data_IF_585984292215
#
_entry.id   IF_585984292215
#
_cell.length_a   1.000
_cell.length_b   1.000
_cell.length_c   1.000
_cell.angle_alpha   90.00
_cell.angle_beta   90.00
_cell.angle_gamma   90.00
#
_symmetry.space_group_name_H-M   'P 1'
#
loop_
_entity.id
_entity.type
_entity.pdbx_description
1 polymer ?
#
# COMPACT_ATOMS: atom_id res chain seq x y z
N UNK A 1 -21.86 21.17 79.19
CA UNK A 1 -20.70 21.26 78.40
C UNK A 1 -21.01 21.63 76.99
N UNK A 2 -22.19 22.34 75.96
CA UNK A 2 -21.39 24.32 75.90
C UNK A 2 -20.43 23.35 74.50
N UNK A 3 -20.50 23.79 72.94
CA UNK A 3 -21.36 24.65 72.71
C UNK A 3 -21.27 24.66 71.12
N UNK A 4 -22.38 24.79 70.11
CA UNK A 4 -23.62 25.49 69.89
C UNK A 4 -22.80 26.57 69.01
N UNK A 5 -23.13 26.78 67.85
CA UNK A 5 -22.95 28.17 66.77
C UNK A 5 -22.45 27.83 65.86
N UNK A 6 -22.62 27.73 64.47
CA UNK A 6 -23.78 28.57 64.11
C UNK A 6 -23.23 29.73 63.18
N UNK A 7 -23.29 29.87 62.15
CA UNK A 7 -24.12 30.62 61.35
C UNK A 7 -23.86 30.79 59.63
N UNK A 8 -24.86 31.22 58.61
CA UNK A 8 -25.13 31.34 57.70
C UNK A 8 -24.74 32.96 57.24
N UNK A 9 -24.42 33.13 55.76
CA UNK A 9 -24.40 34.15 54.93
C UNK A 9 -23.53 34.33 54.07
N UNK A 10 -23.71 34.65 53.17
CA UNK A 10 -24.61 35.95 52.37
C UNK A 10 -24.90 35.06 50.71
N UNK A 11 -25.34 36.37 50.28
CA UNK A 11 -25.57 35.89 48.43
C UNK A 11 -24.83 36.79 47.64
N UNK A 12 -24.67 36.53 46.44
CA UNK A 12 -24.67 37.43 45.18
C UNK A 12 -23.65 38.04 45.26
N UNK A 13 -22.12 38.21 44.32
CA UNK A 13 -22.12 39.25 43.18
C UNK A 13 -22.15 38.52 42.04
N UNK A 14 -22.93 39.13 40.90
CA UNK A 14 -23.31 38.68 39.45
C UNK A 14 -22.08 39.38 38.64
N UNK A 15 -21.96 38.58 37.66
CA UNK A 15 -21.66 38.68 36.29
C UNK A 15 -20.39 39.83 35.84
N UNK A 16 -19.32 38.63 35.87
CA UNK A 16 -18.29 39.54 34.57
C UNK A 16 -17.15 37.97 33.91
N UNK A 17 -17.29 37.87 33.11
CA UNK A 17 -16.37 36.88 32.28
C UNK A 17 -17.22 35.96 31.16
N UNK A 18 -17.57 36.50 30.14
CA UNK A 18 -18.07 36.03 29.01
C UNK A 18 -16.61 35.26 28.27
N UNK A 19 -16.90 34.32 27.74
CA UNK A 19 -16.01 33.83 26.66
C UNK A 19 -14.77 32.82 27.07
N UNK A 20 -14.97 31.71 27.34
CA UNK A 20 -13.72 30.70 26.85
C UNK A 20 -14.34 29.49 26.27
N UNK A 21 -14.96 29.89 25.39
CA UNK A 21 -15.54 28.55 24.15
C UNK A 21 -14.49 29.00 23.14
N UNK A 22 -13.32 27.82 22.96
CA UNK A 22 -12.42 27.94 21.84
C UNK A 22 -10.90 28.16 22.33
N UNK A 23 -10.68 26.62 22.54
CA UNK A 23 -9.41 25.78 21.77
C UNK A 23 -9.37 24.59 21.79
N UNK A 24 -10.73 23.33 21.64
CA UNK A 24 -10.20 22.49 21.46
C UNK A 24 -9.55 22.00 20.51
N UNK A 25 -7.77 22.18 20.83
CA UNK A 25 -6.75 21.81 20.00
C UNK A 25 -7.35 20.96 18.98
N UNK A 26 -7.06 20.88 17.55
CA UNK A 26 -6.96 20.36 16.46
C UNK A 26 -6.06 19.22 16.63
N UNK A 27 -6.39 18.25 16.88
CA UNK A 27 -5.56 17.00 17.38
C UNK A 27 -4.38 17.06 16.12
N UNK A 28 -2.84 16.66 16.04
CA UNK A 28 -2.72 16.89 14.82
C UNK A 28 -2.57 15.36 14.15
N UNK A 29 -2.57 15.36 12.80
CA UNK A 29 -3.00 13.97 12.52
C UNK A 29 -1.69 13.18 12.66
N UNK A 30 -2.53 11.74 13.28
CA UNK A 30 -1.10 10.94 13.81
C UNK A 30 -0.24 10.52 12.41
N UNK A 31 1.15 10.06 12.43
CA UNK A 31 2.06 10.55 11.42
C UNK A 31 1.76 8.77 10.60
N UNK A 32 2.10 8.34 9.78
CA UNK A 32 1.62 7.17 9.14
C UNK A 32 2.29 6.00 9.70
N UNK A 33 3.33 6.09 10.35
CA UNK A 33 3.96 4.80 11.63
C UNK A 33 2.93 4.96 12.35
N UNK A 34 2.77 5.88 13.30
CA UNK A 34 1.39 5.53 14.66
C UNK A 34 -0.14 5.41 14.26
N UNK A 35 -0.33 5.72 13.26
CA UNK A 35 -1.36 5.32 12.85
C UNK A 35 -1.04 3.50 11.97
N UNK A 36 -0.39 3.56 11.62
CA UNK A 36 -0.10 1.94 10.88
C UNK A 36 -0.61 1.18 12.19
N UNK A 37 0.62 1.21 13.53
CA UNK A 37 0.42 0.71 14.23
C UNK A 37 -0.32 0.30 15.41
N UNK A 38 -1.07 2.22 15.67
CA UNK A 38 -2.40 1.59 15.98
C UNK A 38 -3.27 0.49 15.22
N UNK A 39 -3.58 0.50 13.82
CA UNK A 39 -4.71 0.11 13.48
C UNK A 39 -4.28 -1.26 13.48
N UNK A 40 -3.13 -1.91 13.44
CA UNK A 40 -2.02 -3.34 13.85
C UNK A 40 -2.25 -3.62 14.90
N UNK A 41 -2.58 -3.15 16.09
CA UNK A 41 -3.02 -3.65 17.31
C UNK A 41 -4.46 -3.89 17.87
N UNK A 42 -5.07 -3.13 16.58
CA UNK A 42 -6.66 -3.63 16.67
C UNK A 42 -6.83 -4.87 15.60
N UNK A 43 -6.66 -4.87 14.55
CA UNK A 43 -6.53 -5.85 13.62
C UNK A 43 -5.42 -7.07 14.01
N UNK A 44 -6.05 -8.28 13.61
CA UNK A 44 -4.92 -9.54 13.33
C UNK A 44 -4.13 -9.63 12.10
N UNK A 45 -4.73 -8.78 11.00
CA UNK A 45 -3.89 -8.57 9.89
C UNK A 45 -4.37 -7.37 9.68
N UNK A 46 -2.94 -6.61 8.75
CA UNK A 46 -3.40 -5.22 8.16
C UNK A 46 -2.92 -5.37 6.44
N UNK A 47 -3.86 -5.67 5.77
CA UNK A 47 -3.31 -5.61 4.58
C UNK A 47 -3.00 -3.67 3.90
N UNK A 48 -1.58 -3.54 3.72
CA UNK A 48 -1.25 -2.56 3.35
C UNK A 48 -0.82 -2.27 1.61
N UNK A 49 -2.00 -1.85 1.08
CA UNK A 49 -1.79 -1.74 -0.39
C UNK A 49 -0.90 -0.98 -1.31
N UNK A 50 -0.38 -1.58 -2.03
CA UNK A 50 1.30 -1.19 -2.47
C UNK A 50 0.82 -0.35 -3.64
N UNK A 51 1.62 0.23 -4.71
CA UNK A 51 1.84 0.65 -6.14
C UNK A 51 3.83 -0.44 -5.97
N UNK A 52 3.97 -1.58 -6.70
CA UNK A 52 5.22 -1.64 -7.08
C UNK A 52 5.74 -0.60 -7.93
N UNK A 53 6.88 -0.85 -7.55
CA UNK A 53 8.49 0.59 -7.94
C UNK A 53 8.85 1.46 -7.04
N UNK A 54 7.26 2.00 -5.83
CA UNK A 54 7.17 3.31 -5.21
C UNK A 54 8.34 3.30 -4.14
N UNK A 55 9.59 3.95 -4.07
CA UNK A 55 10.35 3.78 -3.22
C UNK A 55 10.38 4.43 -2.17
N UNK A 56 9.67 5.25 -2.06
CA UNK A 56 8.88 5.83 -0.94
C UNK A 56 8.05 4.90 0.07
N UNK A 57 7.13 3.87 -0.41
CA UNK A 57 6.58 2.80 -0.04
C UNK A 57 7.03 2.25 1.06
N UNK A 58 8.36 1.32 -0.03
CA UNK A 58 9.10 0.36 1.07
C UNK A 58 9.89 1.13 2.13
N UNK A 59 10.50 2.38 1.91
CA UNK A 59 11.43 2.84 2.46
C UNK A 59 9.94 3.31 3.97
N UNK A 60 9.08 3.32 3.77
CA UNK A 60 8.22 3.87 5.10
C UNK A 60 8.13 1.79 5.55
N UNK A 61 7.64 1.00 5.01
CA UNK A 61 7.38 -0.18 5.53
C UNK A 61 8.88 -0.91 6.78
N UNK A 62 10.16 -0.35 5.33
CA UNK A 62 11.74 -0.52 6.49
C UNK A 62 11.43 0.22 8.05
N UNK A 63 11.05 1.65 7.37
CA UNK A 63 11.09 2.40 8.88
C UNK A 63 10.08 2.28 9.59
N UNK A 64 8.95 1.24 9.65
CA UNK A 64 8.22 1.23 10.26
C UNK A 64 7.95 0.01 11.32
N UNK A 65 9.27 -0.51 10.80
CA UNK A 65 9.43 -2.06 11.43
C UNK A 65 9.57 -1.96 13.16
N UNK A 66 9.90 -0.80 13.64
CA UNK A 66 10.05 -1.19 14.80
C UNK A 66 8.47 -0.54 15.79
N UNK A 67 7.93 0.15 14.88
CA UNK A 67 6.55 0.59 15.88
C UNK A 67 5.49 -0.50 15.58
N UNK A 68 5.67 -1.07 14.77
CA UNK A 68 4.76 -2.27 14.20
C UNK A 68 5.12 -3.39 15.30
N UNK A 69 6.59 -3.95 15.66
CA UNK A 69 6.72 -4.93 16.79
C UNK A 69 5.92 -4.37 18.06
N UNK A 70 6.34 -3.06 18.25
CA UNK A 70 5.91 -2.57 19.15
C UNK A 70 4.31 -2.51 19.77
N UNK A 71 4.01 -2.81 18.47
CA UNK A 71 1.73 -3.20 18.44
C UNK A 71 1.77 -4.80 18.50
N UNK A 72 2.72 -5.47 18.84
CA UNK A 72 2.49 -6.63 18.58
C UNK A 72 2.58 -7.52 17.31
N UNK A 73 3.46 -6.51 16.32
CA UNK A 73 2.67 -7.13 15.00
C UNK A 73 4.06 -8.47 15.20
N UNK A 74 3.42 -9.66 15.11
CA UNK A 74 4.99 -10.29 14.81
C UNK A 74 5.52 -10.74 13.28
N UNK A 75 4.27 -10.45 12.69
CA UNK A 75 4.85 -10.97 11.56
C UNK A 75 4.60 -9.92 10.34
N UNK A 76 5.51 -9.45 9.19
CA UNK A 76 5.94 -8.62 8.35
C UNK A 76 5.69 -9.37 7.07
N UNK A 77 4.51 -9.95 6.06
CA UNK A 77 4.51 -10.60 5.11
C UNK A 77 3.88 -9.88 3.65
N UNK A 78 4.60 -10.21 2.78
CA UNK A 78 4.71 -9.46 1.95
C UNK A 78 4.59 -10.56 0.27
N UNK A 79 4.17 -10.11 -1.24
CA UNK A 79 3.91 -10.85 -2.37
C UNK A 79 5.46 -10.92 -3.01
N UNK A 80 6.15 -9.75 -2.58
CA UNK A 80 7.67 -9.92 -3.68
C UNK A 80 8.87 -11.40 -3.15
N UNK A 81 8.28 -12.12 -2.44
CA UNK A 81 9.32 -12.99 -2.30
C UNK A 81 7.71 -14.50 -2.08
N UNK A 82 8.21 -15.82 -2.72
CA UNK A 82 7.81 -16.82 -2.79
C UNK A 82 7.94 -17.87 -2.12
N UNK A 83 6.36 -19.03 -1.33
CA UNK A 83 7.24 -19.56 -0.45
C UNK A 83 7.56 -21.15 -0.69
N UNK A 84 8.36 -21.02 -2.04
CA UNK A 84 9.33 -21.89 -2.28
C UNK A 84 10.64 -21.38 -1.25
N UNK A 85 11.23 -20.84 -1.28
CA UNK A 85 12.55 -20.30 -0.02
C UNK A 85 12.01 -19.43 0.85
N UNK A 86 11.01 -19.74 1.71
CA UNK A 86 10.31 -19.05 2.72
C UNK A 86 11.70 -19.95 3.63
N UNK A 87 12.72 -21.01 3.60
CA UNK A 87 13.65 -21.06 5.01
C UNK A 87 14.77 -20.57 4.78
N UNK A 88 15.15 -20.25 3.48
CA UNK A 88 15.94 -19.06 2.84
C UNK A 88 16.24 -17.53 3.60
N UNK A 89 14.62 -17.20 3.53
CA UNK A 89 14.18 -16.04 4.05
C UNK A 89 14.71 -15.94 5.60
N UNK A 90 13.80 -17.48 6.29
CA UNK A 90 13.67 -17.31 7.60
C UNK A 90 15.40 -17.17 8.04
N UNK A 91 16.05 -17.63 7.24
CA UNK A 91 17.58 -18.11 7.46
C UNK A 91 18.55 -16.49 7.49
N UNK A 92 18.39 -16.05 6.39
CA UNK A 92 18.85 -14.64 5.92
C UNK A 92 18.32 -13.39 7.48
N UNK A 93 17.19 -13.66 7.32
CA UNK A 93 16.83 -12.61 8.49
C UNK A 93 16.70 -13.09 10.00
N UNK A 94 17.65 -14.27 10.37
CA UNK A 94 18.06 -14.64 11.56
C UNK A 94 19.57 -14.91 11.70
N UNK A 95 20.28 -14.58 10.68
CA UNK A 95 21.53 -14.94 10.40
C UNK A 95 22.47 -13.85 11.67
N UNK A 96 23.07 -14.34 12.18
CA UNK A 96 24.16 -13.60 13.16
C UNK A 96 25.45 -12.77 12.63
N UNK A 97 24.96 -12.36 11.37
CA UNK A 97 25.71 -11.48 9.95
C UNK A 97 24.93 -11.50 9.06
N UNK A 98 24.26 -9.78 8.47
CA UNK A 98 23.65 -9.92 7.84
C UNK A 98 25.00 -10.17 6.22
N UNK A 99 24.26 -11.05 5.77
CA UNK A 99 24.59 -11.18 4.33
C UNK A 99 24.15 -10.75 3.15
N UNK A 100 24.80 -9.76 2.81
CA UNK A 100 24.37 -8.79 1.25
C UNK A 100 24.41 -9.65 0.23
N UNK A 101 25.39 -10.80 0.25
CA UNK A 101 25.32 -11.89 -1.19
C UNK A 101 24.65 -12.65 -1.08
N UNK A 102 23.97 -13.53 -0.37
CA UNK A 102 22.31 -14.38 0.01
C UNK A 102 21.25 -13.98 -0.10
N UNK A 103 21.68 -12.25 0.14
CA UNK A 103 19.90 -11.50 -0.41
C UNK A 103 20.14 -10.90 -1.93
N UNK A 104 21.11 -10.99 -2.20
CA UNK A 104 21.32 -11.31 -3.84
C UNK A 104 20.92 -12.26 -4.26
N UNK A 105 21.20 -13.36 -4.19
CA UNK A 105 20.84 -14.67 -4.84
C UNK A 105 19.71 -15.13 -4.63
N UNK A 106 18.74 -14.99 -3.36
CA UNK A 106 17.76 -15.21 -3.15
C UNK A 106 16.84 -14.40 -4.02
N UNK A 107 17.41 -13.10 -4.50
CA UNK A 107 16.58 -12.28 -5.86
C UNK A 107 16.78 -12.25 -6.72
N UNK A 108 17.92 -13.17 -6.94
CA UNK A 108 18.20 -13.28 -8.51
C UNK A 108 16.98 -14.82 -9.06
N UNK A 109 16.99 -15.43 -7.57
CA UNK A 109 16.47 -17.09 -7.76
C UNK A 109 14.52 -16.52 -7.75
N UNK A 110 13.83 -15.46 -6.59
CA UNK A 110 13.14 -15.10 -6.71
C UNK A 110 12.18 -14.49 -7.48
N UNK A 111 12.82 -13.00 -7.65
CA UNK A 111 12.41 -12.25 -8.25
C UNK A 111 12.82 -12.19 -9.65
N UNK A 112 13.71 -12.55 -10.29
CA UNK A 112 14.33 -12.59 -11.22
C UNK A 112 15.22 -11.02 -11.49
N UNK A 113 15.92 -11.21 -12.44
CA UNK A 113 17.29 -9.47 -12.44
C UNK A 113 15.94 -8.31 -12.62
N UNK A 114 14.84 -8.19 -13.52
CA UNK A 114 14.14 -7.15 -13.53
C UNK A 114 13.43 -6.88 -12.36
N UNK A 115 13.60 -6.85 -11.15
CA UNK A 115 12.18 -7.35 -10.16
C UNK A 115 13.59 -6.96 -8.70
N UNK A 116 14.67 -7.05 -8.51
CA UNK A 116 15.63 -7.14 -7.39
C UNK A 116 16.32 -5.54 -7.14
N UNK A 117 15.50 -5.16 -6.42
CA UNK A 117 15.56 -3.86 -6.06
C UNK A 117 16.42 -3.86 -4.82
N UNK A 118 16.93 -2.52 -4.35
CA UNK A 118 17.78 -2.13 -2.98
C UNK A 118 16.89 -2.52 -1.95
N UNK A 119 15.67 -1.21 -2.36
CA UNK A 119 14.12 -0.73 -1.30
C UNK A 119 14.12 -2.31 -0.85
N UNK A 120 14.03 -3.09 -1.64
CA UNK A 120 13.55 -4.23 -1.16
C UNK A 120 14.63 -5.70 0.04
N UNK A 121 15.83 -5.14 -0.48
CA UNK A 121 17.17 -5.71 0.69
C UNK A 121 16.21 -4.82 1.96
N UNK A 122 16.98 -3.58 1.89
CA UNK A 122 16.88 -2.23 3.19
C UNK A 122 15.15 -3.19 3.83
N UNK A 123 14.31 -3.30 3.45
CA UNK A 123 13.29 -4.02 4.19
C UNK A 123 13.63 -5.18 4.95
N UNK A 124 14.11 -6.53 4.33
CA UNK A 124 14.71 -7.00 5.08
C UNK A 124 15.73 -7.21 6.09
N UNK A 125 16.36 -6.16 5.76
CA UNK A 125 17.76 -5.27 6.56
C UNK A 125 17.14 -4.62 7.70
N UNK A 126 16.45 -4.33 7.80
CA UNK A 126 15.21 -3.40 8.75
C UNK A 126 14.87 -4.67 9.70
N UNK A 127 14.09 -5.80 9.26
CA UNK A 127 13.89 -6.58 9.94
C UNK A 127 15.02 -7.49 11.07
N UNK A 128 15.82 -8.02 10.05
CA UNK A 128 17.54 -8.17 10.59
C UNK A 128 17.74 -7.80 11.20
N UNK A 129 17.97 -6.30 11.54
CA UNK A 129 18.62 -5.04 12.16
C UNK A 129 17.62 -4.99 13.37
N UNK A 130 16.51 -5.23 13.26
CA UNK A 130 15.60 -4.61 14.56
C UNK A 130 15.40 -5.90 15.16
N UNK A 131 15.26 -7.45 14.48
CA UNK A 131 15.66 -8.49 15.85
C UNK A 131 17.59 -8.80 16.04
N UNK A 132 18.11 -8.28 15.38
CA UNK A 132 19.48 -7.89 16.19
C UNK A 132 19.97 -7.29 17.37
N UNK A 133 19.05 -6.27 17.23
CA UNK A 133 19.26 -4.75 18.09
C UNK A 133 18.50 -5.20 19.70
N UNK A 134 17.39 -6.11 19.81
CA UNK A 134 16.42 -6.64 20.67
C UNK A 134 17.49 -7.22 21.63
N UNK A 135 17.30 -7.01 22.94
CA UNK A 135 17.89 -7.57 24.15
C UNK A 135 17.58 -9.48 24.10
N UNK A 136 17.52 -10.67 24.37
CA UNK A 136 17.42 -11.55 24.05
C UNK A 136 16.12 -12.28 24.89
N UNK A 137 15.43 -11.03 25.50
CA UNK A 137 14.49 -10.84 26.24
C UNK A 137 13.14 -10.55 26.26
N UNK A 138 13.54 -9.38 25.18
CA UNK A 138 12.34 -8.55 24.70
C UNK A 138 11.03 -9.24 23.68
N UNK A 139 11.01 -10.34 23.76
CA UNK A 139 10.03 -11.37 22.65
C UNK A 139 10.64 -11.94 21.80
N UNK A 140 9.25 -12.33 20.88
CA UNK A 140 9.58 -12.70 19.74
C UNK A 140 9.96 -11.97 18.66
N UNK A 141 10.98 -12.52 17.87
CA UNK A 141 11.36 -12.05 16.73
C UNK A 141 10.34 -11.91 15.86
N UNK A 142 10.26 -10.59 14.70
CA UNK A 142 10.11 -10.36 13.71
C UNK A 142 9.79 -11.09 12.41
N UNK A 143 9.23 -11.69 11.99
CA UNK A 143 9.51 -12.48 11.15
C UNK A 143 8.73 -12.26 9.42
N UNK A 144 9.80 -12.72 8.55
CA UNK A 144 9.42 -12.60 7.33
C UNK A 144 8.62 -13.51 6.47
N UNK A 145 7.24 -13.50 5.98
CA UNK A 145 6.96 -14.51 5.33
C UNK A 145 6.31 -13.66 3.79
N UNK A 146 6.76 -14.89 2.96
CA UNK A 146 6.50 -14.90 1.48
C UNK A 146 5.29 -15.66 1.43
N UNK A 147 5.01 -14.37 -0.15
CA UNK A 147 3.45 -14.82 0.23
C UNK A 147 2.99 -14.91 -1.43
N UNK A 148 3.96 -14.95 -2.28
CA UNK A 148 4.14 -15.33 -3.78
C UNK A 148 3.78 -16.65 -3.80
N UNK A 149 3.20 -17.22 -5.22
CA UNK A 149 3.15 -18.27 -5.48
C UNK A 149 3.93 -18.39 -6.62
N UNK A 150 4.85 -19.51 -6.61
CA UNK A 150 5.86 -19.97 -7.25
C UNK A 150 5.07 -20.45 -8.62
N UNK A 151 5.44 -19.96 -9.76
CA UNK A 151 4.99 -20.27 -11.09
C UNK A 151 6.32 -21.57 -11.89
N UNK A 152 5.92 -22.14 -12.93
CA UNK A 152 6.68 -23.07 -13.00
C UNK A 152 7.61 -22.31 -13.97
N UNK A 153 8.07 -21.07 -14.28
CA UNK A 153 8.95 -20.32 -14.62
C UNK A 153 10.22 -20.21 -13.33
N UNK A 154 9.34 -20.10 -12.46
CA UNK A 154 10.48 -19.78 -11.47
C UNK A 154 10.59 -20.48 -10.56
N UNK A 155 10.40 -21.78 -10.72
CA UNK A 155 10.53 -22.92 -10.50
C UNK A 155 10.28 -24.23 -11.28
N UNK A 156 11.28 -24.12 -12.32
CA UNK A 156 11.20 -25.82 -13.61
C UNK A 156 11.10 -26.65 -12.65
N UNK A 157 11.21 -27.17 -11.89
CA UNK A 157 10.96 -28.56 -11.47
C UNK A 157 9.63 -28.82 -11.34
N UNK A 158 8.57 -27.75 -10.99
CA UNK A 158 6.98 -28.14 -11.12
C UNK A 158 6.96 -28.38 -12.72
N UNK A 159 7.73 -28.52 -13.62
CA UNK A 159 7.47 -29.06 -15.15
C UNK A 159 7.93 -30.68 -14.88
N UNK A 160 8.74 -31.36 -14.11
CA UNK A 160 8.49 -32.45 -13.53
C UNK A 160 9.41 -32.93 -14.73
N UNK A 161 10.79 -32.52 -15.24
CA UNK A 161 10.92 -32.85 -16.86
C UNK A 161 10.92 -32.48 -18.03
N UNK A 162 9.77 -32.10 -17.78
CA UNK A 162 8.95 -31.58 -19.28
C UNK A 162 9.19 -30.34 -19.25
N UNK A 163 8.73 -29.53 -20.94
CA UNK A 163 8.86 -28.16 -21.00
C UNK A 163 7.28 -27.50 -20.60
N UNK A 164 7.19 -26.51 -20.80
CA UNK A 164 5.95 -25.77 -20.71
C UNK A 164 5.46 -26.28 -22.07
N UNK A 165 5.77 -25.96 -23.25
CA UNK A 165 4.33 -26.37 -24.15
C UNK A 165 5.03 -27.77 -24.62
N UNK A 166 5.50 -28.97 -24.14
CA UNK A 166 5.20 -30.19 -23.92
C UNK A 166 3.55 -30.15 -22.95
N UNK A 167 3.50 -29.35 -22.22
CA UNK A 167 2.69 -29.04 -21.00
C UNK A 167 1.29 -28.55 -21.42
N UNK A 168 1.70 -28.15 -22.22
CA UNK A 168 0.53 -26.88 -23.35
C UNK A 168 0.18 -25.59 -22.10
N UNK A 169 1.07 -25.10 -21.48
CA UNK A 169 1.16 -24.41 -20.81
C UNK A 169 1.42 -23.35 -21.32
N UNK A 170 0.33 -22.71 -21.96
CA UNK A 170 0.14 -21.06 -22.38
C UNK A 170 0.39 -20.11 -21.05
N UNK A 171 1.14 -19.42 -21.22
CA UNK A 171 1.65 -18.58 -20.49
C UNK A 171 0.76 -18.15 -18.92
N UNK A 172 0.81 -19.21 -18.25
CA UNK A 172 -0.16 -19.15 -17.31
C UNK A 172 -0.12 -17.68 -16.78
N UNK A 173 0.45 -16.90 -16.28
CA UNK A 173 0.44 -15.58 -16.20
C UNK A 173 -0.77 -14.33 -17.11
N UNK A 174 -1.87 -14.88 -18.32
CA UNK A 174 -2.05 -14.40 -19.27
C UNK A 174 -3.85 -14.60 -18.67
N UNK A 175 -4.22 -14.83 -17.66
CA UNK A 175 -5.55 -15.04 -16.98
C UNK A 175 -6.53 -15.13 -15.94
N UNK A 176 -7.49 -14.49 -15.87
CA UNK A 176 -7.57 -14.36 -14.13
C UNK A 176 -8.36 -15.38 -13.36
N UNK A 177 -8.04 -16.97 -13.90
CA UNK A 177 -7.57 -17.79 -12.79
C UNK A 177 -6.39 -18.03 -12.46
N UNK A 178 -5.43 -16.96 -12.73
CA UNK A 178 -3.92 -17.30 -11.93
C UNK A 178 -4.31 -15.93 -10.43
N UNK A 179 -5.12 -15.13 -11.08
CA UNK A 179 -5.84 -13.58 -9.73
C UNK A 179 -5.82 -14.40 -8.94
N UNK A 180 -7.01 -15.55 -8.81
CA UNK A 180 -7.91 -16.24 -7.91
C UNK A 180 -6.91 -17.37 -7.31
N UNK A 181 -6.11 -18.15 -8.12
CA UNK A 181 -4.93 -18.81 -7.75
C UNK A 181 -4.15 -18.13 -6.42
N UNK A 182 -3.42 -17.12 -7.15
CA UNK A 182 -2.67 -15.89 -6.11
C UNK A 182 -3.15 -15.72 -4.82
N UNK A 183 -4.37 -15.21 -4.78
CA UNK A 183 -5.27 -15.13 -3.22
C UNK A 183 -5.89 -15.80 -2.48
N UNK A 184 -5.91 -16.83 -3.17
CA UNK A 184 -6.44 -18.73 -2.66
C UNK A 184 -4.96 -18.56 -2.08
N UNK A 185 -4.13 -19.02 -2.63
CA UNK A 185 -2.78 -18.86 -1.96
C UNK A 185 -1.84 -18.15 -0.84
N UNK A 186 -2.29 -16.94 -1.57
CA UNK A 186 -1.81 -15.87 -0.14
C UNK A 186 -2.94 -15.96 1.04
N UNK A 187 -3.88 -16.13 0.87
CA UNK A 187 -4.65 -16.27 2.10
C UNK A 187 -4.68 -17.54 3.11
N UNK A 188 -3.95 -18.98 2.11
CA UNK A 188 -3.83 -20.11 2.99
C UNK A 188 -2.23 -19.83 3.83
N UNK A 189 -1.41 -19.10 3.25
CA UNK A 189 -0.59 -18.74 3.67
C UNK A 189 -0.53 -18.16 4.97
N UNK A 190 -1.04 -16.59 4.95
CA UNK A 190 -1.68 -16.08 6.50
C UNK A 190 -2.52 -16.92 7.03
N UNK A 191 -3.69 -17.81 6.63
CA UNK A 191 -3.91 -18.93 7.82
C UNK A 191 -3.32 -19.54 8.42
N UNK A 192 -1.85 -19.88 7.41
CA UNK A 192 -1.26 -21.24 8.11
C UNK A 192 -0.04 -21.06 9.46
N UNK A 193 0.66 -19.77 8.57
CA UNK A 193 1.87 -19.15 9.36
C UNK A 193 1.58 -18.03 10.20
N UNK A 194 0.09 -17.34 10.14
CA UNK A 194 -0.03 -16.32 11.16
C UNK A 194 -1.57 -16.56 11.99
N UNK A 195 -2.37 -17.11 10.84
CA UNK A 195 -4.15 -17.11 11.93
C UNK A 195 -4.18 -17.84 12.97
N UNK A 196 -3.74 -18.99 12.28
CA UNK A 196 -3.57 -20.63 12.87
C UNK A 196 -2.39 -20.40 14.39
N UNK A 197 -1.98 -19.44 14.68
CA UNK A 197 -1.06 -19.23 15.63
C UNK A 197 -1.35 -18.05 16.50
N UNK A 198 -2.53 -17.79 16.41
CA UNK A 198 -2.89 -16.21 16.94
C UNK A 198 -2.08 -15.04 16.78
N UNK A 199 -1.18 -14.64 15.78
CA UNK A 199 -0.64 -14.14 15.74
C UNK A 199 -0.73 -13.02 14.76
N UNK A 200 0.08 -11.80 15.02
CA UNK A 200 -0.51 -10.17 13.77
C UNK A 200 0.40 -10.47 12.81
N UNK A 201 -0.17 -9.72 11.75
CA UNK A 201 0.93 -8.90 10.22
C UNK A 201 0.29 -8.15 10.07
N UNK A 202 1.18 -7.38 9.48
CA UNK A 202 0.87 -6.65 8.42
C UNK A 202 1.56 -6.87 7.16
N UNK A 203 0.53 -6.46 6.06
CA UNK A 203 1.06 -7.48 4.74
C UNK A 203 0.97 -6.74 3.84
N UNK A 204 2.81 -6.43 3.15
CA UNK A 204 2.55 -5.88 2.10
C UNK A 204 2.45 -6.11 0.94
N UNK A 205 0.84 -5.84 -0.10
CA UNK A 205 1.25 -5.77 -1.34
C UNK A 205 0.80 -5.30 -2.43
N UNK A 206 0.51 -5.63 -3.66
CA UNK A 206 -0.16 -5.16 -4.61
C UNK A 206 -1.31 -4.32 -4.28
N UNK A 207 -1.84 -3.48 -4.38
CA UNK A 207 -3.01 -2.55 -4.21
C UNK A 207 -4.08 -3.29 -4.77
N UNK A 208 -4.30 -4.28 -5.84
CA UNK A 208 -4.78 -5.14 -6.23
C UNK A 208 -5.21 -6.39 -5.43
N UNK A 209 -4.41 -6.61 -4.59
CA UNK A 209 -4.29 -7.98 -4.37
C UNK A 209 -4.69 -7.53 -2.67
N UNK A 210 -4.93 -6.33 -2.08
CA UNK A 210 -5.65 -6.09 -0.31
C UNK A 210 -6.70 -5.82 -0.60
N UNK A 211 -7.83 -5.23 -1.50
CA UNK A 211 -9.01 -5.35 -1.15
C UNK A 211 -10.05 -5.94 -0.44
N UNK A 212 -10.70 -5.50 0.40
CA UNK A 212 -11.40 -6.05 1.35
C UNK A 212 -12.74 -6.53 0.80
N UNK A 213 -13.41 -5.25 1.36
CA UNK A 213 -15.74 -5.37 1.09
C UNK A 213 -15.43 -5.17 0.10
N UNK A 214 -14.89 -4.56 -0.78
CA UNK A 214 -15.29 -3.76 -2.18
C UNK A 214 -15.14 -5.37 -3.46
N UNK A 215 -15.67 -5.90 -4.21
CA UNK A 215 -15.64 -6.97 -5.24
C UNK A 215 -15.19 -6.12 -6.94
N UNK A 216 -14.14 -5.85 -6.81
CA UNK A 216 -14.12 -5.35 -8.07
C UNK A 216 -14.20 -5.98 -9.22
N UNK A 217 -14.82 -5.57 -10.54
CA UNK A 217 -15.29 -6.28 -12.15
C UNK A 217 -14.05 -5.71 -12.62
N UNK A 218 -13.31 -6.37 -13.16
CA UNK A 218 -12.48 -6.34 -14.17
C UNK A 218 -12.63 -6.93 -15.69
N UNK A 219 -13.11 -6.33 -16.06
CA UNK A 219 -13.25 -6.47 -17.90
C UNK A 219 -14.93 -6.81 -17.58
N UNK A 220 -15.32 -6.77 -16.57
CA UNK A 220 -17.21 -6.87 -16.41
C UNK A 220 -17.07 -8.40 -15.64
N UNK A 221 -16.12 -8.89 -15.44
CA UNK A 221 -16.12 -10.03 -14.42
C UNK A 221 -15.49 -9.41 -12.86
N UNK A 222 -16.52 -10.50 -12.12
CA UNK A 222 -16.43 -10.21 -10.80
C UNK A 222 -14.84 -10.50 -10.29
N UNK A 223 -14.02 -10.27 -9.45
CA UNK A 223 -12.79 -10.68 -8.89
C UNK A 223 -12.57 -11.29 -7.62
N UNK A 224 -12.01 -11.94 -7.05
CA UNK A 224 -11.35 -12.17 -6.00
C UNK A 224 -9.98 -11.77 -5.70
N UNK A 225 -9.44 -11.37 -4.24
CA UNK A 225 -8.60 -10.91 -4.00
C UNK A 225 -8.22 -12.00 -2.15
N UNK A 226 -6.95 -11.79 -1.68
CA UNK A 226 -6.55 -12.32 -0.53
C UNK A 226 -7.01 -11.94 0.27
N UNK A 227 -7.61 -10.37 -0.27
CA UNK A 227 -8.30 -9.39 0.88
C UNK A 227 -9.93 -9.89 0.98
N UNK A 228 -10.13 -10.12 -0.08
CA UNK A 228 -11.71 -10.74 -0.03
C UNK A 228 -11.90 -11.84 0.73
N UNK A 229 -10.94 -12.42 0.61
CA UNK A 229 -11.17 -14.07 1.14
C UNK A 229 -11.06 -14.35 2.68
N UNK A 230 -9.94 -13.16 3.10
CA UNK A 230 -9.55 -13.23 4.52
C UNK A 230 -10.81 -12.38 4.85
N UNK A 231 -11.28 -11.51 4.53
CA UNK A 231 -12.33 -10.12 4.81
C UNK A 231 -14.17 -11.29 5.44
N UNK A 232 -14.18 -12.26 4.46
CA UNK A 232 -15.07 -12.68 4.30
C UNK A 232 -15.23 -13.70 5.38
N UNK A 233 -13.67 -14.06 5.73
CA UNK A 233 -13.81 -15.24 7.24
C UNK A 233 -13.46 -14.45 8.17
N UNK A 234 -13.07 -13.28 8.47
CA UNK A 234 -12.45 -13.03 10.14
C UNK A 234 -13.19 -11.81 9.95
N UNK A 235 -14.00 -10.61 8.90
CA UNK A 235 -14.83 -9.75 9.18
C UNK A 235 -13.78 -8.96 9.35
N UNK A 236 -14.20 -7.73 10.44
CA UNK A 236 -13.05 -6.89 11.39
C UNK A 236 -11.87 -7.31 11.66
N UNK A 237 -11.78 -8.68 12.03
CA UNK A 237 -10.32 -8.80 12.04
C UNK A 237 -9.32 -8.91 11.10
N UNK A 238 -9.63 -8.61 9.75
CA UNK A 238 -9.24 -7.80 8.60
C UNK A 238 -9.00 -6.43 8.73
N UNK A 239 -7.92 -5.60 8.36
CA UNK A 239 -8.07 -4.12 7.49
C UNK A 239 -7.53 -3.93 6.26
N UNK A 240 -7.92 -2.82 5.57
CA UNK A 240 -7.32 -2.29 4.51
C UNK A 240 -6.46 -0.95 5.05
N UNK A 241 -5.71 -1.03 4.33
CA UNK A 241 -5.04 0.40 4.21
C UNK A 241 -4.54 0.96 2.81
N UNK A 242 -4.44 1.83 2.07
CA UNK A 242 -3.61 2.14 1.07
C UNK A 242 -2.81 3.46 1.11
N UNK A 243 -1.94 3.25 0.26
CA UNK A 243 -0.89 4.49 0.17
C UNK A 243 -1.74 5.47 -0.33
N UNK A 244 -1.57 7.09 -0.43
CA UNK A 244 -1.92 7.83 -1.88
C UNK A 244 -1.68 7.15 -2.93
N UNK A 245 -2.36 7.42 -4.21
CA UNK A 245 -2.42 7.74 -5.25
C UNK A 245 -2.35 6.14 -6.20
N UNK A 246 -2.21 5.10 -4.98
CA UNK A 246 -2.03 3.35 -5.68
C UNK A 246 -3.61 3.18 -6.21
N UNK A 247 -4.68 3.84 -5.48
CA UNK A 247 -6.40 3.74 -6.50
C UNK A 247 -6.06 3.95 -7.59
N UNK A 248 -6.51 3.27 -8.88
CA UNK A 248 -6.17 3.67 -10.12
C UNK A 248 -7.63 4.12 -10.50
N UNK A 249 -7.49 5.99 -9.75
CA UNK A 249 -8.55 6.97 -10.36
C UNK A 249 -7.70 8.06 -10.28
N UNK A 250 -7.14 8.39 -11.42
CA UNK A 250 -6.66 10.13 -11.22
C UNK A 250 -7.37 10.87 -10.60
N UNK A 251 -8.80 11.15 -10.85
CA UNK A 251 -9.69 12.38 -10.25
C UNK A 251 -9.80 12.14 -9.03
N UNK A 252 -9.85 11.10 -8.38
CA UNK A 252 -9.78 10.81 -7.19
C UNK A 252 -8.54 10.87 -6.36
N UNK A 253 -7.42 11.18 -6.85
CA UNK A 253 -6.03 11.51 -6.56
C UNK A 253 -5.51 13.09 -6.50
N UNK A 254 -6.09 13.49 -7.32
CA UNK A 254 -5.97 15.36 -7.27
C UNK A 254 -7.32 15.81 -6.96
N UNK A 255 -8.40 15.37 -6.46
CA UNK A 255 -9.55 15.74 -5.34
C UNK A 255 -8.79 15.13 -3.80
N UNK A 256 -8.08 14.52 -3.48
CA UNK A 256 -7.51 14.23 -2.02
C UNK A 256 -5.92 15.20 -1.82
N UNK A 257 -5.24 15.43 -3.10
CA UNK A 257 -4.17 16.40 -3.43
C UNK A 257 -4.76 17.80 -2.82
N UNK A 258 -5.92 18.25 -3.69
CA UNK A 258 -6.53 19.59 -3.43
C UNK A 258 -6.91 19.84 -2.14
N UNK A 259 -7.21 18.82 -1.31
CA UNK A 259 -7.77 18.65 0.17
C UNK A 259 -6.57 18.68 1.03
N UNK A 260 -5.25 18.15 1.02
CA UNK A 260 -4.34 18.15 1.53
C UNK A 260 -3.85 19.45 1.20
N UNK A 261 -3.43 20.11 0.05
CA UNK A 261 -3.15 21.65 -0.51
C UNK A 261 -3.84 22.39 0.93
N UNK A 262 -5.66 22.43 0.58
CA UNK A 262 -6.10 23.44 1.80
C UNK A 262 -5.90 23.27 2.94
N UNK A 263 -5.71 22.31 3.25
CA UNK A 263 -5.26 21.53 4.79
C UNK A 263 -4.53 23.01 5.36
N UNK A 264 -4.66 23.14 6.81
CA UNK A 264 -4.21 23.72 7.66
C UNK A 264 -2.83 23.52 8.21
N UNK A 265 -2.83 22.34 7.77
CA UNK A 265 -1.12 21.60 8.46
C UNK A 265 -0.19 21.86 7.03
N UNK A 266 -0.68 22.41 5.34
CA UNK A 266 0.33 22.52 4.61
C UNK A 266 0.84 23.97 4.57
N UNK A 267 0.64 25.01 5.28
CA UNK A 267 1.55 25.78 5.63
C UNK A 267 2.03 26.05 7.26
N UNK A 268 1.83 25.64 7.94
CA UNK A 268 2.64 25.37 9.12
C UNK A 268 3.65 25.47 9.79
N UNK A 269 4.43 24.43 9.09
CA UNK A 269 5.93 24.51 9.59
C UNK A 269 7.15 23.96 8.73
N UNK A 270 6.74 23.69 7.25
CA UNK A 270 7.95 24.01 6.29
C UNK A 270 8.23 22.34 6.04
N UNK A 271 7.73 21.48 6.88
CA UNK A 271 7.81 19.72 6.82
C UNK A 271 6.61 19.58 5.62
N UNK A 272 7.20 18.51 5.13
CA UNK A 272 6.76 18.04 3.89
C UNK A 272 5.29 17.49 4.85
N UNK A 273 4.08 17.36 4.48
CA UNK A 273 3.02 16.73 5.33
C UNK A 273 2.90 15.46 4.84
N UNK A 274 2.66 14.73 6.10
CA UNK A 274 2.66 13.22 6.05
C UNK A 274 1.37 12.46 7.27
N UNK A 275 0.51 12.13 7.36
CA UNK A 275 -0.29 11.60 7.68
C UNK A 275 -0.59 9.90 7.24
N UNK A 276 -1.12 9.50 8.55
CA UNK A 276 -1.90 8.31 8.80
C UNK A 276 -3.71 8.70 9.00
N UNK A 277 -4.59 8.29 8.35
CA UNK A 277 -5.88 8.38 9.12
C UNK A 277 -6.63 6.96 8.47
N UNK A 278 -7.80 6.82 9.47
CA UNK A 278 -9.34 6.47 8.96
C UNK A 278 -10.19 6.67 8.28
N UNK A 279 -10.51 6.25 7.60
CA UNK A 279 -11.72 6.66 6.15
C UNK A 279 -12.70 6.91 6.69
N UNK A 280 -13.35 5.87 7.64
CA UNK A 280 -14.88 6.05 8.47
C UNK A 280 -14.75 7.44 9.14
N UNK A 281 -15.59 8.10 8.65
CA UNK A 281 -15.74 9.44 9.06
C UNK A 281 -15.33 10.59 8.67
N UNK A 282 -13.43 10.23 7.98
CA UNK A 282 -12.69 11.47 7.75
C UNK A 282 -13.29 12.03 6.21
N UNK A 283 -13.10 13.26 5.62
CA UNK A 283 -13.33 13.58 4.62
C UNK A 283 -12.84 13.37 3.58
N UNK A 284 -11.47 12.55 3.15
CA UNK A 284 -10.93 11.98 2.32
C UNK A 284 -11.62 10.44 2.29
N UNK A 285 -12.11 9.99 3.17
CA UNK A 285 -13.38 8.86 2.83
C UNK A 285 -14.84 9.51 1.82
N UNK A 286 -15.17 10.58 2.09
CA UNK A 286 -16.27 11.06 0.88
C UNK A 286 -15.23 11.25 -0.17
N UNK A 287 -14.44 11.27 -0.75
CA UNK A 287 -13.74 11.64 -2.21
C UNK A 287 -14.36 10.11 -2.90
N UNK A 288 -15.57 10.61 -4.05
CA UNK A 288 -15.99 9.61 -4.85
C UNK A 288 -15.16 9.09 -5.89
N UNK A 289 -15.06 8.05 -6.34
CA UNK A 289 -14.59 7.38 -6.94
C UNK A 289 -15.08 6.84 -8.44
N UNK A 290 -14.18 7.38 -9.47
CA UNK A 290 -14.97 7.38 -10.66
C UNK A 290 -14.41 6.40 -12.20
N UNK A 291 -13.02 5.63 -11.50
CA UNK A 291 -12.58 4.52 -12.16
C UNK A 291 -12.85 3.14 -11.93
N UNK A 292 -13.17 3.06 -10.76
CA UNK A 292 -13.10 2.02 -9.52
C UNK A 292 -14.60 1.45 -10.14
N UNK A 293 -14.94 0.52 -10.57
CA UNK A 293 -15.79 -0.79 -10.42
C UNK A 293 -15.89 -1.59 -10.11
N UNK A 294 -17.37 -1.64 -9.27
CA UNK A 294 -17.29 -3.17 -8.68
C UNK A 294 -19.03 -3.16 -7.40
N UNK A 295 -18.39 -3.39 -6.30
CA UNK A 295 -19.67 -3.82 -5.37
C UNK A 295 -19.61 -3.79 -4.08
N UNK A 296 -19.54 -3.33 -3.19
CA UNK A 296 -19.58 -3.93 -1.24
C UNK A 296 -19.99 -5.08 -1.37
N UNK A 297 -21.99 -4.95 -1.66
CA UNK A 297 -22.68 -5.64 -0.67
C UNK A 297 -24.05 -6.16 -2.27
N UNK A 298 -23.18 -6.29 -3.13
CA UNK A 298 -23.88 -6.96 -4.42
C UNK A 298 -24.62 -5.89 -5.82
N UNK A 299 -25.01 -4.79 -4.61
CA UNK A 299 -25.63 -3.18 -5.86
C UNK A 299 -24.82 -2.33 -6.43
N UNK A 300 -25.08 -1.80 -7.75
CA UNK A 300 -23.83 -0.63 -8.32
C UNK A 300 -24.53 0.47 -7.71
N UNK A 301 -23.73 1.02 -7.01
CA UNK A 301 -23.32 2.14 -6.57
C UNK A 301 -22.50 3.17 -6.71
N UNK A 302 -22.64 4.45 -6.39
CA UNK A 302 -21.15 5.47 -6.12
C UNK A 302 -19.84 4.67 -4.90
N UNK A 303 -19.03 4.53 -5.54
CA UNK A 303 -18.00 4.15 -4.60
C UNK A 303 -17.25 5.86 -3.97
N UNK A 304 -16.82 5.26 -3.12
CA UNK A 304 -15.76 6.46 -2.37
C UNK A 304 -14.03 5.68 -1.83
N UNK A 305 -13.64 6.46 -1.27
CA UNK A 305 -12.20 6.11 -0.84
C UNK A 305 -12.55 5.47 0.13
N UNK A 306 -13.51 5.46 1.26
CA UNK A 306 -14.07 4.95 2.46
C UNK A 306 -14.21 2.85 1.89
N UNK A 307 -14.95 3.10 0.94
CA UNK A 307 -15.54 1.64 0.54
C UNK A 307 -14.37 1.16 -0.39
N UNK A 308 -13.02 1.31 -0.54
CA UNK A 308 -12.16 0.18 -1.54
C UNK A 308 -11.35 0.22 0.16
N UNK A 309 -11.21 0.72 0.97
CA UNK A 309 -10.22 0.83 2.17
C UNK A 309 -10.68 1.32 3.76
N UNK A 310 -10.32 0.97 5.17
CA UNK A 310 -10.36 1.29 6.07
C UNK A 310 -9.48 2.36 6.61
N UNK A 311 -8.05 2.59 5.82
CA UNK A 311 -7.02 3.47 6.45
C UNK A 311 -6.71 3.88 5.19
N UNK A 312 -5.43 5.10 5.30
CA UNK A 312 -4.99 6.08 4.36
C UNK A 312 -3.86 6.22 4.69
N UNK A 313 -2.92 6.14 3.66
CA UNK A 313 -1.28 7.08 4.24
C UNK A 313 -0.97 7.87 3.54
N UNK A 314 -0.47 8.93 3.66
CA UNK A 314 -0.07 9.75 2.66
C UNK A 314 1.49 10.22 2.84
N UNK A 315 2.21 9.77 2.53
CA UNK A 315 3.76 9.99 2.57
C UNK A 315 4.09 11.12 2.05
N UNK A 316 3.78 11.50 0.59
CA UNK A 316 3.87 12.31 -0.43
C UNK A 316 3.33 12.59 -1.61
N UNK A 317 3.02 13.47 -2.31
CA UNK A 317 2.17 13.94 -3.39
C UNK A 317 2.62 12.76 -4.93
N UNK A 318 1.78 12.60 -5.43
CA UNK A 318 1.71 11.86 -6.56
C UNK A 318 2.78 12.00 -7.80
N UNK A 319 3.00 13.25 -7.35
CA UNK A 319 4.37 13.62 -8.68
C UNK A 319 5.38 13.70 -8.32
N UNK A 320 5.65 13.48 -6.74
CA UNK A 320 6.90 13.24 -5.95
C UNK A 320 7.60 11.71 -6.29
N UNK A 321 6.84 10.87 -6.72
CA UNK A 321 7.21 9.13 -6.34
C UNK A 321 8.19 9.56 -6.80
N UNK A 322 9.39 8.40 -6.20
CA UNK A 322 10.90 7.99 -7.25
C UNK A 322 10.55 6.36 -7.71
N UNK A 323 10.73 6.57 -8.25
CA UNK A 323 11.34 4.86 -8.70
C UNK A 323 11.79 4.12 -7.49
N UNK A 324 12.09 3.10 -7.10
CA UNK A 324 12.81 2.07 -6.19
C UNK A 324 14.68 1.95 -7.24
N UNK A 325 15.40 1.71 -6.93
CA UNK A 325 16.78 1.42 -7.46
C UNK A 325 16.88 0.14 -7.54
N UNK A 326 18.24 0.11 -8.17
CA UNK A 326 18.32 -1.29 -8.80
C UNK A 326 19.48 -1.90 -7.38
N UNK A 327 19.76 -2.63 -6.88
CA UNK A 327 20.35 -3.55 -6.28
C UNK A 327 21.88 -3.73 -6.87
N UNK A 328 23.10 -3.24 -5.91
CA UNK A 328 23.92 -3.19 -6.59
C UNK A 328 24.82 -4.34 -6.64
N UNK A 329 25.80 -4.86 -7.64
CA UNK A 329 26.47 -6.15 -7.77
C UNK A 329 25.36 -7.35 -7.44
N UNK A 330 24.47 -7.10 -7.98
CA UNK A 330 23.51 -8.59 -8.12
C UNK A 330 24.02 -9.44 -8.68
N UNK A 331 24.13 -9.42 -10.16
CA UNK A 331 24.78 -10.08 -11.35
C UNK A 331 26.45 -10.43 -11.22
N UNK A 332 27.07 -11.54 -10.91
CA UNK A 332 28.06 -11.94 -10.28
C UNK A 332 28.62 -13.03 -11.82
N UNK A 333 29.39 -13.29 -11.70
CA UNK A 333 30.25 -14.46 -12.58
C UNK A 333 29.25 -15.85 -11.94
N UNK A 334 29.79 -16.21 -10.79
CA UNK A 334 28.85 -17.31 -10.11
C UNK A 334 27.69 -17.20 -10.34
N UNK A 335 26.50 -16.20 -10.26
CA UNK A 335 25.19 -16.59 -10.67
C UNK A 335 24.64 -16.22 -11.98
N UNK A 336 25.65 -15.87 -12.77
CA UNK A 336 25.21 -15.61 -14.01
C UNK A 336 24.69 -16.86 -14.64
N UNK A 337 25.04 -17.71 -15.19
CA UNK A 337 24.31 -18.56 -15.60
C UNK A 337 22.92 -19.10 -14.40
N UNK A 338 22.59 -18.87 -13.83
CA UNK A 338 21.28 -19.27 -13.25
C UNK A 338 19.89 -17.70 -13.21
N UNK A 339 20.79 -16.71 -13.36
CA UNK A 339 20.37 -15.49 -13.96
C UNK A 339 19.81 -15.76 -15.59
N UNK A 340 20.37 -16.04 -16.50
CA UNK A 340 20.33 -16.21 -17.91
C UNK A 340 19.50 -17.17 -18.04
N UNK A 341 19.73 -18.40 -17.44
CA UNK A 341 18.81 -19.69 -17.95
C UNK A 341 17.44 -19.52 -17.31
N UNK A 342 17.32 -18.43 -16.30
CA UNK A 342 15.85 -18.16 -15.90
C UNK A 342 15.09 -16.78 -16.28
N UNK A 343 15.54 -15.94 -17.60
CA UNK A 343 15.36 -14.81 -18.32
C UNK A 343 14.99 -15.58 -19.32
N UNK A 344 15.68 -16.60 -20.16
CA UNK A 344 15.49 -17.35 -21.37
C UNK A 344 14.67 -18.02 -20.90
N UNK A 345 14.21 -18.33 -20.04
CA UNK A 345 12.78 -19.36 -19.70
C UNK A 345 11.57 -18.33 -19.99
N UNK A 346 11.45 -17.16 -19.64
CA UNK A 346 10.63 -16.20 -19.63
C UNK A 346 10.70 -16.00 -20.98
N UNK A 347 11.51 -14.99 -21.91
CA UNK A 347 11.99 -14.92 -22.90
C UNK A 347 12.46 -15.60 -23.96
N UNK A 348 12.37 -16.77 -24.16
CA UNK A 348 13.21 -17.50 -25.36
C UNK A 348 14.10 -17.16 -26.55
N UNK A 349 15.19 -17.58 -26.68
CA UNK A 349 16.15 -17.44 -27.78
C UNK A 349 17.18 -18.39 -27.60
N UNK A 350 18.10 -18.34 -29.11
CA UNK A 350 19.02 -19.25 -29.33
C UNK A 350 19.92 -18.98 -28.91
N UNK A 351 20.45 -17.92 -29.00
CA UNK A 351 21.76 -17.40 -27.94
C UNK A 351 22.03 -17.11 -26.79
N UNK A 352 22.58 -17.51 -25.49
CA UNK A 352 22.71 -17.04 -24.21
C UNK A 352 22.70 -15.52 -23.93
N UNK A 353 22.08 -15.14 -22.94
CA UNK A 353 22.36 -13.84 -22.71
C UNK A 353 23.48 -13.36 -22.25
N UNK A 354 24.10 -11.95 -22.33
CA UNK A 354 25.67 -11.52 -21.91
C UNK A 354 25.24 -10.86 -20.59
N UNK A 355 25.94 -10.67 -20.14
CA UNK A 355 25.86 -9.87 -18.62
C UNK A 355 25.50 -8.48 -19.04
N UNK A 356 26.24 -7.72 -19.83
CA UNK A 356 25.76 -6.30 -20.32
C UNK A 356 24.46 -6.57 -20.96
N UNK A 357 24.23 -7.64 -21.28
CA UNK A 357 22.42 -7.84 -22.17
C UNK A 357 21.99 -7.96 -20.70
N UNK A 358 21.61 -8.62 -19.84
CA UNK A 358 20.86 -8.67 -18.19
C UNK A 358 21.13 -6.93 -17.90
N UNK A 359 22.39 -6.58 -17.22
CA UNK A 359 22.41 -5.76 -16.86
C UNK A 359 21.63 -4.13 -17.87
N UNK A 360 21.52 -4.57 -18.76
CA UNK A 360 20.76 -3.37 -20.27
C UNK A 360 19.49 -3.65 -19.63
N UNK A 361 18.66 -4.83 -19.30
CA UNK A 361 17.27 -5.30 -19.46
C UNK A 361 16.56 -4.59 -17.88
N UNK A 362 18.09 -4.89 -16.64
CA UNK A 362 17.57 -4.28 -15.79
C UNK A 362 17.18 -3.06 -15.14
N UNK A 363 18.44 -2.12 -15.81
CA UNK A 363 18.56 -0.89 -16.42
C UNK A 363 17.21 0.23 -16.90
N UNK A 364 16.70 -0.66 -17.98
CA UNK A 364 15.48 -0.32 -19.00
C UNK A 364 14.45 -0.76 -18.37
N UNK A 365 14.22 -1.84 -17.20
CA UNK A 365 12.97 -1.92 -16.30
C UNK A 365 12.51 -1.37 -15.33
N UNK A 366 13.74 -0.42 -14.56
CA UNK A 366 13.38 0.55 -13.86
C UNK A 366 12.84 1.81 -14.66
N UNK A 367 13.48 2.20 -16.18
CA UNK A 367 12.94 3.44 -15.86
C UNK A 367 11.72 3.48 -16.67
N UNK A 368 11.19 2.29 -17.04
CA UNK A 368 9.56 1.43 -17.39
C UNK A 368 8.43 1.75 -16.37
N UNK A 369 9.26 1.48 -14.79
CA UNK A 369 8.10 1.15 -14.00
C UNK A 369 7.26 2.46 -13.67
N UNK A 370 7.89 4.45 -14.29
CA UNK A 370 6.98 4.90 -13.94
C UNK A 370 6.04 5.13 -15.26
N UNK A 371 5.97 4.56 -16.03
CA UNK A 371 4.80 4.06 -17.00
C UNK A 371 3.79 3.55 -16.85
N UNK A 372 3.89 2.32 -15.57
CA UNK A 372 2.82 1.40 -15.25
C UNK A 372 2.04 2.05 -13.81
N UNK A 373 2.77 3.06 -13.37
CA UNK A 373 2.02 3.97 -12.31
C UNK A 373 0.34 4.45 -12.74
N UNK A 374 -0.59 4.60 -11.51
CA UNK A 374 -1.62 4.92 -12.12
C UNK A 374 -1.19 7.01 -12.57
N UNK A 375 -1.69 7.25 -13.52
CA UNK A 375 -1.21 8.50 -14.39
C UNK A 375 -2.20 9.56 -13.90
N UNK A 376 -1.17 10.63 -13.68
CA UNK A 376 -2.14 12.18 -13.09
C UNK A 376 -3.02 12.65 -14.38
N UNK A 377 -3.98 13.26 -13.70
CA UNK A 377 -4.86 13.46 -14.51
C UNK A 377 -4.38 14.90 -16.01
N UNK A 378 -4.78 14.55 -16.69
CA UNK A 378 -4.03 15.49 -17.61
C UNK A 378 -4.37 16.68 -17.45
N UNK A 379 -3.62 17.76 -17.48
CA UNK A 379 -3.94 18.86 -17.15
C UNK A 379 -5.02 19.51 -17.86
N UNK A 380 -6.14 20.57 -17.64
CA UNK A 380 -7.16 20.76 -18.22
C UNK A 380 -6.36 21.78 -19.49
N UNK A 381 -7.01 21.72 -20.58
CA UNK A 381 -6.67 22.47 -21.98
C UNK A 381 -7.26 24.38 -21.45
N UNK A 382 -6.07 24.92 -21.18
CA UNK A 382 -6.43 26.20 -21.01
C UNK A 382 -7.57 26.84 -21.69
N UNK A 383 -8.33 26.87 -20.62
CA UNK A 383 -10.05 27.22 -21.14
C UNK A 383 -9.73 28.30 -22.59
N UNK A 384 -10.14 27.74 -23.31
CA UNK A 384 -10.33 29.04 -24.85
C UNK A 384 -11.00 29.77 -24.52
N UNK A 385 -10.52 31.25 -24.71
CA UNK A 385 -11.00 31.89 -24.03
C UNK A 385 -12.56 32.17 -24.11
N UNK A 386 -13.31 31.79 -23.51
CA UNK A 386 -14.89 32.22 -23.78
C UNK A 386 -14.78 34.06 -23.66
N UNK A 387 -14.88 34.24 -24.68
CA UNK A 387 -15.43 36.01 -25.26
C UNK A 387 -16.52 35.81 -24.93
N UNK A 388 -17.03 36.59 -23.78
CA UNK A 388 -18.20 36.98 -23.38
C UNK A 388 -18.86 37.81 -24.18
N UNK A 389 -19.61 37.40 -25.31
CA UNK A 389 -20.54 38.59 -25.88
C UNK A 389 -21.77 38.56 -25.25
N UNK A 390 -21.53 40.39 -24.66
CA UNK A 390 -22.54 40.91 -23.96
C UNK A 390 -23.72 41.25 -24.65
N UNK A 391 -24.60 39.97 -24.63
CA UNK A 391 -26.05 40.15 -25.56
C UNK A 391 -26.78 41.45 -24.03
N UNK A 392 -26.44 42.67 -25.36
CA UNK A 392 -27.07 44.02 -24.62
C UNK A 392 -29.00 42.88 -24.24
N UNK A 393 -29.32 43.89 -23.07
CA UNK A 393 -30.66 43.74 -22.56
C UNK A 393 -31.35 44.53 -23.27
N UNK A 394 -32.27 44.28 -23.78
CA UNK A 394 -33.48 45.06 -24.67
C UNK A 394 -33.92 45.18 -23.42
N UNK A 395 -34.08 47.01 -22.85
CA UNK A 395 -35.36 47.36 -22.32
C UNK A 395 -36.97 47.44 -22.25
N UNK A 396 -37.33 46.61 -21.45
CA UNK A 396 -39.51 46.90 -21.86
C UNK A 396 -39.46 48.05 -21.58
N UNK A 397 -40.31 48.73 -22.47
CA UNK A 397 -41.17 49.55 -22.72
C UNK A 397 -42.35 49.67 -21.97
N UNK A 398 -42.25 50.77 -21.22
CA UNK A 398 -43.33 50.73 -20.24
C UNK A 398 -44.89 50.64 -20.19
N UNK A 399 -45.30 50.38 -19.48
CA UNK A 399 -46.41 50.69 -19.02
C UNK A 399 -47.38 52.12 -19.23
N UNK A 400 -48.76 51.90 -19.15
CA UNK A 400 -49.52 53.85 -19.53
C UNK A 400 -50.31 53.65 -20.59
N UNK A 401 -51.59 54.19 -20.71
CA UNK A 401 -52.54 54.66 -19.82
C UNK A 401 -53.60 54.41 -20.62
N UNK A 402 -55.06 53.97 -20.05
CA UNK A 402 -55.94 54.31 -20.24
C UNK A 402 -57.13 54.75 -21.56
N UNK A 403 -57.93 53.35 -21.75
CA UNK A 403 -59.56 53.80 -21.81
C UNK A 403 -60.08 52.40 -22.35
#
# INVERSE_FOLDING_TARGET
MSSAGGAAGGAADAAAGAAADGAAGAAALPSPAEYLAELASEAQIVLLGDQPGVRSHLRFLADSVPALAAAGVGNLAWDCTNTRRQADLDELTSAAVWDDRACADLFVDLLGIGFAYREHAEVLRAVWAHNHGQPAQAGSPVRMVALGLATYVEDPDLLDGRSAAELELRNWWMGGHYRDVAAFHGANVLATEVLRRGERAVVYADVDLTTTRLVQWHDGLATTTTGNLLHRWMGDGVRRVVFHGVVDDPAATARVEALVEASPESGRSGAAVRFGLGLSGSTLGNVGLTKVVGSVDGSAGSLRLRDVADGYLYLEARAQWQPVSLLDDLLTDENLPAAEARLRALVPRAEPYTADELERIRTEGVEQLTAQWPALPEPDPEPAGRRFGLRARRKPAGAGESA
#
